data_IF_738744046515
#
_entry.id   IF_738744046515
#
_cell.length_a   1.000
_cell.length_b   1.000
_cell.length_c   1.000
_cell.angle_alpha   90.00
_cell.angle_beta   90.00
_cell.angle_gamma   90.00
#
_symmetry.space_group_name_H-M   'P 1'
#
loop_
_entity.id
_entity.type
_entity.pdbx_description
1 polymer ?
#
# COMPACT_ATOMS: atom_id res chain seq x y z
N UNK A 1 12.38 -23.71 -7.31
CA UNK A 1 12.04 -21.99 -7.04
C UNK A 1 11.34 -21.94 -8.35
N UNK A 2 10.05 -21.18 -8.42
CA UNK A 2 9.32 -20.81 -9.26
C UNK A 2 9.71 -19.16 -9.85
N UNK A 3 10.32 -19.01 -11.02
CA UNK A 3 11.08 -17.54 -11.51
C UNK A 3 9.54 -17.06 -11.35
N UNK A 4 9.30 -16.13 -11.01
CA UNK A 4 8.30 -15.30 -10.54
C UNK A 4 8.14 -14.48 -12.11
N UNK A 5 7.29 -14.78 -13.45
CA UNK A 5 7.01 -13.81 -14.87
C UNK A 5 6.70 -12.83 -14.27
N UNK A 6 7.68 -11.84 -14.90
CA UNK A 6 7.60 -10.46 -15.00
C UNK A 6 6.35 -10.09 -15.54
N UNK A 7 5.94 -9.27 -14.80
CA UNK A 7 4.33 -8.75 -15.81
C UNK A 7 4.76 -7.37 -16.40
N UNK A 8 3.80 -7.75 -17.35
CA UNK A 8 3.87 -6.62 -18.28
C UNK A 8 3.67 -5.23 -17.80
N UNK A 9 4.41 -4.11 -17.93
CA UNK A 9 4.39 -2.69 -17.45
C UNK A 9 3.00 -2.09 -18.49
N UNK A 10 2.43 -1.71 -17.95
CA UNK A 10 1.77 -0.67 -18.62
C UNK A 10 1.55 0.53 -17.82
N UNK A 11 1.14 1.80 -18.86
CA UNK A 11 0.83 3.32 -18.69
C UNK A 11 -0.75 4.05 -18.78
N UNK A 12 -0.94 4.73 -17.55
CA UNK A 12 -2.10 5.27 -17.94
C UNK A 12 -1.78 6.59 -17.60
N UNK A 13 -2.71 7.89 -18.38
CA UNK A 13 -2.34 8.96 -18.00
C UNK A 13 -3.80 9.12 -16.91
N UNK A 14 -3.54 10.15 -16.13
CA UNK A 14 -4.40 10.33 -15.28
C UNK A 14 -4.57 11.78 -14.51
N UNK A 15 -5.23 12.82 -14.51
CA UNK A 15 -5.64 14.16 -13.86
C UNK A 15 -5.97 14.04 -12.19
N UNK A 16 -5.73 15.01 -11.63
CA UNK A 16 -5.20 15.65 -10.72
C UNK A 16 -5.67 17.14 -10.41
N UNK A 17 -5.94 17.55 -9.29
CA UNK A 17 -6.66 18.80 -9.21
C UNK A 17 -5.03 19.65 -8.99
N UNK A 18 -4.14 18.63 -8.58
CA UNK A 18 -2.91 19.59 -8.36
C UNK A 18 -2.30 19.70 -10.07
N UNK A 19 -2.41 18.85 -11.05
CA UNK A 19 -1.88 18.57 -12.41
C UNK A 19 -2.27 17.03 -12.55
N UNK A 20 -1.66 16.84 -14.15
CA UNK A 20 -1.48 15.48 -14.99
C UNK A 20 -0.32 14.39 -14.43
N UNK A 21 -0.43 13.27 -14.51
CA UNK A 21 0.71 12.40 -14.49
C UNK A 21 0.45 11.56 -15.36
N UNK A 22 1.46 10.32 -14.96
CA UNK A 22 1.06 9.03 -15.68
C UNK A 22 1.43 8.17 -14.58
N UNK A 23 0.49 7.01 -14.22
CA UNK A 23 0.44 6.08 -13.63
C UNK A 23 1.39 4.68 -14.56
N UNK A 24 2.09 3.75 -14.21
CA UNK A 24 2.91 2.40 -14.11
C UNK A 24 1.33 1.47 -13.44
N UNK A 25 1.82 0.63 -13.94
CA UNK A 25 0.62 -0.51 -13.52
C UNK A 25 0.68 -1.75 -14.10
N UNK A 26 0.72 -2.98 -13.28
CA UNK A 26 0.36 -4.67 -13.92
C UNK A 26 -0.43 -5.16 -13.93
N UNK A 27 -0.72 -6.33 -15.01
CA UNK A 27 -1.77 -7.23 -14.44
C UNK A 27 -1.10 -8.82 -14.69
N UNK A 28 -2.08 -9.15 -13.69
CA UNK A 28 -2.05 -10.60 -12.98
C UNK A 28 -3.43 -11.11 -13.54
N UNK A 29 -3.50 -12.97 -13.39
CA UNK A 29 -5.12 -13.14 -13.63
C UNK A 29 -5.48 -13.29 -15.17
N UNK A 30 -6.95 -13.75 -15.01
CA UNK A 30 -7.84 -13.63 -15.83
C UNK A 30 -9.38 -13.45 -15.51
N UNK A 31 -9.83 -12.39 -16.44
CA UNK A 31 -11.26 -12.53 -16.07
C UNK A 31 -12.15 -13.70 -15.84
N UNK A 32 -12.64 -14.14 -14.94
CA UNK A 32 -13.93 -13.22 -15.06
C UNK A 32 -13.99 -12.26 -13.60
N UNK A 33 -14.40 -11.79 -13.27
CA UNK A 33 -14.77 -10.56 -11.66
C UNK A 33 -14.55 -11.68 -10.56
N UNK A 34 -14.00 -11.04 -9.51
CA UNK A 34 -13.31 -9.92 -9.09
C UNK A 34 -12.43 -9.27 -9.84
N UNK A 35 -12.19 -7.63 -10.33
CA UNK A 35 -10.94 -7.45 -10.33
C UNK A 35 -10.85 -6.47 -9.16
N UNK A 36 -9.61 -7.03 -8.63
CA UNK A 36 -8.68 -6.19 -7.55
C UNK A 36 -7.53 -5.17 -7.76
N UNK A 37 -7.66 -3.97 -7.32
CA UNK A 37 -6.59 -3.04 -7.22
C UNK A 37 -5.50 -2.95 -5.94
N UNK A 38 -4.38 -3.14 -5.67
CA UNK A 38 -3.08 -3.42 -5.09
C UNK A 38 -2.55 -2.37 -5.36
N UNK A 39 -2.29 -1.38 -3.95
CA UNK A 39 -1.70 -0.25 -4.07
C UNK A 39 -0.17 -0.84 -2.79
N UNK A 40 0.75 -0.68 -2.81
CA UNK A 40 2.22 -0.52 -1.78
C UNK A 40 2.37 0.22 -0.70
N UNK A 41 3.40 -0.12 -0.21
CA UNK A 41 3.65 1.26 0.99
C UNK A 41 4.81 2.39 0.36
N UNK A 42 5.02 2.84 0.89
CA UNK A 42 6.39 4.04 0.90
C UNK A 42 7.84 3.24 0.59
N UNK A 43 8.47 3.91 -0.47
CA UNK A 43 9.32 3.26 -0.92
C UNK A 43 9.19 1.72 -1.55
N UNK A 44 8.12 1.50 -2.03
CA UNK A 44 7.35 -0.08 -2.02
C UNK A 44 7.27 0.03 -3.75
N UNK A 45 7.07 -1.44 -4.31
CA UNK A 45 6.89 -1.47 -5.65
C UNK A 45 5.31 -2.46 -5.56
N UNK A 46 5.05 -2.90 -7.14
CA UNK A 46 3.84 -4.00 -7.64
C UNK A 46 4.41 -5.09 -6.81
N UNK A 47 6.02 -5.12 -6.48
CA UNK A 47 6.20 -6.14 -6.23
C UNK A 47 6.13 -6.95 -4.95
N UNK A 48 6.11 -5.71 -3.81
CA UNK A 48 6.13 -5.92 -2.47
C UNK A 48 4.39 -6.38 -2.48
N UNK A 49 3.34 -6.19 -3.25
CA UNK A 49 1.54 -6.25 -3.01
C UNK A 49 1.31 -7.97 -3.69
N UNK A 50 2.09 -8.57 -4.58
CA UNK A 50 2.26 -9.16 -5.11
C UNK A 50 1.78 -10.52 -4.45
N UNK A 51 2.39 -10.87 -3.37
CA UNK A 51 2.32 -12.28 -2.16
C UNK A 51 0.78 -11.91 -1.75
N UNK A 52 0.44 -10.94 -1.56
CA UNK A 52 -0.96 -10.32 -1.15
C UNK A 52 -2.08 -10.95 -1.92
N UNK A 53 -1.89 -11.06 -2.92
CA UNK A 53 -2.64 -11.35 -4.37
C UNK A 53 -2.99 -12.94 -4.46
N UNK A 54 -1.84 -13.60 -4.11
CA UNK A 54 -1.98 -15.11 -4.05
C UNK A 54 -3.24 -15.60 -3.09
N UNK A 55 -3.40 -16.72 -4.14
CA UNK A 55 -5.09 -17.62 -3.54
C UNK A 55 -6.37 -16.89 -4.02
N UNK A 56 -6.22 -14.89 -4.35
CA UNK A 56 -7.54 -14.37 -4.81
C UNK A 56 -7.84 -14.80 -6.27
N UNK A 57 -9.52 -14.98 -6.72
CA UNK A 57 -9.84 -15.35 -7.69
C UNK A 57 -9.68 -13.72 -8.80
N UNK A 58 -10.14 -14.00 -9.96
CA UNK A 58 -9.95 -12.94 -11.04
C UNK A 58 -9.09 -12.24 -11.75
N UNK A 59 -9.10 -10.76 -12.11
CA UNK A 59 -8.07 -10.15 -12.11
C UNK A 59 -7.35 -9.25 -10.91
N UNK A 60 -5.45 -9.24 -11.49
CA UNK A 60 -5.37 -8.32 -10.15
C UNK A 60 -4.48 -6.99 -11.11
N UNK A 61 -4.66 -6.00 -10.67
CA UNK A 61 -4.20 -4.84 -10.86
C UNK A 61 -3.13 -3.98 -10.02
N UNK A 62 -2.29 -4.18 -10.21
CA UNK A 62 -0.70 -3.65 -9.43
C UNK A 62 -0.37 -1.99 -9.43
N UNK A 63 -0.81 -1.27 -8.70
CA UNK A 63 0.25 0.13 -9.09
C UNK A 63 1.12 0.72 -8.64
N UNK A 64 2.09 1.45 -9.27
CA UNK A 64 2.92 2.08 -8.76
C UNK A 64 2.52 3.63 -8.84
N UNK A 65 2.14 4.08 -7.44
CA UNK A 65 1.74 5.47 -6.84
C UNK A 65 2.55 6.00 -7.51
N UNK A 66 2.08 7.60 -7.61
CA UNK A 66 3.17 8.39 -7.65
C UNK A 66 4.62 8.68 -7.15
N UNK A 67 5.38 8.66 -7.72
CA UNK A 67 6.97 9.08 -7.38
C UNK A 67 7.73 7.37 -7.35
N UNK A 68 6.73 6.85 -7.60
CA UNK A 68 7.40 5.01 -7.40
C UNK A 68 7.50 4.62 -9.39
N UNK A 69 8.58 3.42 -9.15
CA UNK A 69 8.85 3.03 -10.62
C UNK A 69 8.50 4.61 -11.68
N UNK A 70 8.07 4.53 -12.77
CA UNK A 70 7.72 5.21 -13.44
C UNK A 70 6.39 5.89 -13.48
N UNK A 71 5.28 6.03 -12.43
CA UNK A 71 4.51 6.50 -12.12
C UNK A 71 5.08 8.25 -11.80
N UNK A 72 4.62 9.09 -12.50
CA UNK A 72 4.88 10.04 -12.53
C UNK A 72 3.70 11.33 -11.66
N UNK A 73 3.53 12.50 -11.38
CA UNK A 73 2.58 13.61 -11.27
C UNK A 73 3.13 15.15 -10.75
N UNK A 74 2.50 15.80 -10.15
CA UNK A 74 2.45 17.27 -9.60
C UNK A 74 3.89 16.88 -8.56
N UNK A 75 4.00 18.26 -8.28
CA UNK A 75 5.28 18.26 -7.47
C UNK A 75 5.28 19.34 -6.91
N UNK A 76 4.39 19.37 -5.39
CA UNK A 76 4.60 18.18 -4.51
C UNK A 76 3.80 17.19 -4.63
N UNK A 77 4.07 15.94 -4.28
CA UNK A 77 2.72 15.00 -4.30
C UNK A 77 2.06 15.28 -2.51
N UNK A 78 0.98 14.48 -2.79
CA UNK A 78 0.06 14.44 -2.22
C UNK A 78 -1.23 13.72 -2.06
N UNK A 79 -1.87 13.13 -1.24
CA UNK A 79 -2.68 12.29 -0.92
C UNK A 79 -3.80 12.51 -2.11
N UNK A 80 -3.88 13.29 -2.56
CA UNK A 80 -5.03 13.59 -3.38
C UNK A 80 -4.62 13.42 -4.54
N UNK A 81 -3.10 13.71 -4.98
CA UNK A 81 -2.49 13.14 -6.49
C UNK A 81 -2.77 11.92 -6.26
N UNK A 82 -2.61 10.92 -5.31
CA UNK A 82 -2.25 9.60 -5.00
C UNK A 82 -3.59 9.15 -5.76
N UNK A 83 -4.77 9.12 -4.48
CA UNK A 83 -6.07 8.62 -5.18
C UNK A 83 -6.24 9.26 -6.32
N UNK A 84 -6.38 9.82 -7.38
CA UNK A 84 -6.82 10.35 -8.56
C UNK A 84 -6.02 9.44 -9.42
N UNK A 85 -4.85 9.16 -9.28
CA UNK A 85 -3.96 8.18 -9.99
C UNK A 85 -4.43 6.48 -9.70
N UNK A 86 -4.39 6.38 -8.04
CA UNK A 86 -5.38 5.28 -8.15
C UNK A 86 -6.55 5.04 -8.84
N UNK A 87 -7.67 5.96 -8.43
CA UNK A 87 -8.99 5.86 -9.21
C UNK A 87 -8.60 6.06 -10.50
N UNK A 88 -7.91 6.35 -10.98
CA UNK A 88 -7.98 6.05 -12.43
C UNK A 88 -7.74 4.72 -13.13
N UNK A 89 -6.80 4.42 -12.47
CA UNK A 89 -5.96 3.03 -12.88
C UNK A 89 -7.86 2.00 -12.08
N UNK A 90 -8.32 1.79 -11.24
CA UNK A 90 -9.53 1.10 -10.89
C UNK A 90 -10.65 1.61 -11.60
N UNK A 91 -10.54 2.61 -12.32
CA UNK A 91 -12.25 3.33 -13.28
C UNK A 91 -11.56 1.96 -14.33
N UNK A 92 -10.20 2.28 -14.76
CA UNK A 92 -9.85 2.32 -15.70
C UNK A 92 -9.84 -0.04 -16.38
N UNK A 93 -9.78 0.03 -15.22
CA UNK A 93 -9.72 -1.75 -15.26
C UNK A 93 -10.56 -2.08 -14.46
N UNK A 94 -11.67 -1.90 -14.69
CA UNK A 94 -13.02 -1.85 -13.64
C UNK A 94 -12.60 -2.72 -11.84
N UNK A 95 -11.86 -2.41 -11.69
CA UNK A 95 -11.48 -2.63 -10.21
C UNK A 95 -12.64 -2.67 -9.49
N UNK A 96 -13.17 -3.64 -8.72
CA UNK A 96 -14.61 -3.64 -7.74
C UNK A 96 -14.12 -3.93 -6.15
N UNK A 97 -12.82 -3.94 -6.11
CA UNK A 97 -12.11 -4.39 -4.57
C UNK A 97 -10.49 -3.56 -4.54
N UNK A 98 -10.49 -3.55 -3.62
CA UNK A 98 -8.83 -2.63 -3.21
C UNK A 98 -8.17 -3.37 -2.25
N UNK A 99 -6.78 -3.64 -2.57
CA UNK A 99 -6.05 -3.59 -1.15
C UNK A 99 -4.69 -2.57 -0.82
N UNK A 100 -4.64 -1.93 -0.09
CA UNK A 100 -3.65 -0.88 0.19
C UNK A 100 -2.54 -1.53 1.37
N UNK A 101 -1.61 -1.29 1.06
CA UNK A 101 -0.72 -1.62 2.27
C UNK A 101 -0.36 0.05 2.65
N UNK A 102 0.08 0.65 4.01
CA UNK A 102 0.60 1.51 4.60
C UNK A 102 -0.13 2.34 3.56
N UNK A 103 1.48 3.09 2.73
CA UNK A 103 1.20 4.36 2.16
C UNK A 103 -0.34 3.98 1.20
N UNK A 104 -0.68 2.79 0.63
CA UNK A 104 -1.35 2.22 -0.19
C UNK A 104 -3.14 2.44 0.19
N UNK A 105 -2.92 1.97 2.01
CA UNK A 105 -4.04 2.20 2.85
C UNK A 105 -4.30 3.21 3.36
N UNK A 106 -3.57 4.35 3.06
CA UNK A 106 -3.71 5.90 3.20
C UNK A 106 -4.59 6.54 1.96
N UNK A 107 -3.68 5.93 0.71
CA UNK A 107 -4.50 6.06 -0.32
C UNK A 107 -5.84 5.64 -0.49
N UNK A 108 -6.15 4.66 -0.25
CA UNK A 108 -7.58 4.30 -0.08
C UNK A 108 -8.88 4.96 0.57
N UNK A 109 -7.94 5.46 2.36
CA UNK A 109 -8.97 6.11 2.96
C UNK A 109 -9.14 7.57 2.34
N UNK A 110 -8.23 8.03 1.82
CA UNK A 110 -8.29 9.50 1.18
C UNK A 110 -9.17 9.00 -0.08
N UNK A 111 -9.28 8.21 -0.69
CA UNK A 111 -10.29 7.60 -2.07
C UNK A 111 -11.88 7.37 -1.24
N UNK A 112 -11.85 7.04 -0.02
CA UNK A 112 -13.29 6.60 0.19
C UNK A 112 -14.05 7.59 1.10
N UNK A 113 -12.83 8.79 1.75
CA UNK A 113 -13.29 9.72 2.27
C UNK A 113 -14.22 10.82 1.29
N UNK A 114 -13.87 10.59 0.11
CA UNK A 114 -14.36 10.81 -1.17
C UNK A 114 -15.63 10.50 -1.93
N UNK A 115 -15.79 9.33 -2.14
CA UNK A 115 -16.15 8.11 -2.77
C UNK A 115 -16.32 7.24 -2.12
N UNK A 116 -17.11 7.11 -0.80
CA UNK A 116 -17.09 6.07 -0.13
C UNK A 116 -17.82 4.59 -0.26
N UNK A 117 -19.03 4.87 -1.83
CA UNK A 117 -19.24 3.39 -2.48
C UNK A 117 -18.11 2.73 -3.69
N UNK A 118 -17.11 3.46 -3.43
CA UNK A 118 -16.26 3.08 -4.75
C UNK A 118 -15.63 1.78 -5.07
N UNK A 119 -15.68 1.13 -4.15
CA UNK A 119 -15.70 -0.15 -4.18
C UNK A 119 -16.67 -0.87 -3.55
N UNK A 120 -16.40 -2.60 -3.77
CA UNK A 120 -17.61 -3.00 -2.91
C UNK A 120 -17.14 -3.67 -2.24
N UNK A 121 -15.42 -3.94 -1.79
CA UNK A 121 -14.80 -4.62 -0.17
C UNK A 121 -13.24 -3.90 -0.33
N UNK A 122 -12.84 -3.30 0.81
CA UNK A 122 -11.79 -3.23 1.10
C UNK A 122 -10.74 -3.51 1.85
N UNK A 123 -9.27 -3.99 1.75
CA UNK A 123 -8.35 -4.39 2.80
C UNK A 123 -7.24 -2.90 3.31
N UNK A 124 -7.33 -2.40 4.15
CA UNK A 124 -6.33 -1.33 5.11
C UNK A 124 -5.29 -2.30 5.64
N UNK A 125 -4.58 -2.60 4.73
CA UNK A 125 -3.49 -3.64 5.70
C UNK A 125 -1.91 -2.32 6.23
N UNK A 126 -2.04 -2.46 7.24
CA UNK A 126 -0.86 -1.53 8.18
C UNK A 126 -0.79 -0.34 8.04
N UNK A 127 -2.24 0.09 8.39
CA UNK A 127 -2.38 1.28 8.13
C UNK A 127 -1.68 2.62 8.81
N UNK A 128 -0.32 3.31 7.98
CA UNK A 128 0.54 3.73 9.37
C UNK A 128 0.26 5.49 10.08
N UNK A 129 -0.77 6.10 8.99
CA UNK A 129 -1.35 7.76 9.59
C UNK A 129 -3.04 7.62 9.08
N UNK A 130 -3.03 8.58 9.81
CA UNK A 130 -4.98 8.91 9.07
C UNK A 130 -5.09 10.38 9.33
N UNK A 131 -5.26 10.66 10.75
CA UNK A 131 -5.80 12.61 10.69
C UNK A 131 -4.20 12.92 11.87
N UNK A 132 -3.93 11.98 12.36
CA UNK A 132 -2.68 12.35 13.38
C UNK A 132 -1.42 12.52 12.54
N UNK A 133 -0.04 13.47 12.09
CA UNK A 133 0.74 13.15 11.72
C UNK A 133 2.18 12.36 12.73
N UNK A 134 2.64 11.62 12.03
CA UNK A 134 3.25 10.69 12.88
C UNK A 134 4.65 11.50 13.72
N UNK A 135 4.92 11.00 14.44
CA UNK A 135 5.98 11.70 15.69
C UNK A 135 7.34 11.78 14.28
N UNK A 136 7.85 12.45 14.37
CA UNK A 136 9.36 12.91 13.74
C UNK A 136 10.39 11.68 14.09
N UNK A 137 10.12 10.71 15.19
CA UNK A 137 11.26 9.49 15.10
C UNK A 137 10.58 8.62 14.07
N UNK A 138 9.40 8.29 13.98
CA UNK A 138 8.66 7.48 13.08
C UNK A 138 9.08 7.83 11.54
N UNK A 139 9.57 9.09 11.35
CA UNK A 139 9.57 10.24 9.58
C UNK A 139 11.36 9.79 9.88
N UNK A 140 11.97 9.53 10.70
CA UNK A 140 13.45 10.01 10.26
C UNK A 140 14.29 8.91 9.84
N UNK A 141 13.69 7.29 9.82
CA UNK A 141 13.83 6.64 9.15
C UNK A 141 14.05 6.50 7.76
N UNK A 142 12.92 7.19 7.35
CA UNK A 142 12.66 7.84 5.76
C UNK A 142 13.42 8.77 5.31
N UNK A 143 13.74 9.61 6.40
CA UNK A 143 15.32 11.03 5.91
C UNK A 143 15.81 10.49 5.04
N UNK A 144 16.56 9.31 6.61
CA UNK A 144 17.83 8.34 6.81
C UNK A 144 17.90 7.63 4.69
N UNK A 145 16.80 6.85 4.56
CA UNK A 145 16.60 6.38 3.72
C UNK A 145 16.83 7.32 1.91
N UNK A 146 16.28 8.32 2.29
CA UNK A 146 16.10 8.83 1.04
C UNK A 146 17.76 9.76 0.82
N UNK A 147 17.96 9.93 2.08
CA UNK A 147 19.51 10.65 1.99
C UNK A 147 20.69 9.25 1.42
N UNK A 148 20.38 7.75 1.68
CA UNK A 148 21.12 7.04 0.72
C UNK A 148 20.93 6.53 -0.58
N UNK A 149 19.51 7.02 -0.57
CA UNK A 149 19.00 6.58 -2.35
C UNK A 149 19.80 7.72 -3.00
N UNK A 150 19.93 9.06 -2.84
CA UNK A 150 20.24 10.32 -3.59
C UNK A 150 21.78 9.91 -3.40
N UNK A 151 22.42 9.53 -2.46
CA UNK A 151 24.25 9.11 -2.65
C UNK A 151 24.53 8.19 -3.12
N UNK A 152 22.92 7.29 -4.01
CA UNK A 152 23.47 5.74 -4.87
C UNK A 152 24.65 4.89 -4.09
N UNK A 153 23.90 5.16 -2.71
CA UNK A 153 24.46 3.79 -2.01
C UNK A 153 23.72 2.70 -1.37
N UNK A 154 24.29 1.72 -1.93
CA UNK A 154 23.12 -0.29 -2.53
C UNK A 154 23.50 -0.53 -0.78
N UNK A 155 24.11 -0.73 0.04
CA UNK A 155 24.65 -0.89 1.32
C UNK A 155 24.06 -0.20 2.33
N UNK A 156 23.98 1.18 1.89
CA UNK A 156 22.91 1.68 3.06
C UNK A 156 21.60 2.10 2.76
N UNK A 157 21.57 1.85 1.88
CA UNK A 157 19.77 1.66 0.91
C UNK A 157 19.21 0.40 1.53
N UNK A 158 19.86 -0.51 1.68
CA UNK A 158 19.43 -1.94 2.49
C UNK A 158 19.57 -1.82 3.76
N UNK A 159 20.31 -1.32 4.38
CA UNK A 159 20.27 -1.03 6.07
C UNK A 159 19.43 0.17 6.78
N UNK A 160 18.76 1.19 5.48
CA UNK A 160 17.84 2.35 5.80
C UNK A 160 16.21 1.60 5.66
N UNK A 161 15.86 0.38 4.91
CA UNK A 161 15.18 -0.30 4.25
C UNK A 161 15.07 -1.66 5.19
N UNK A 162 16.20 -1.90 6.33
CA UNK A 162 15.88 -3.24 6.95
C UNK A 162 15.54 -1.94 8.74
N UNK A 163 16.29 -0.77 8.54
CA UNK A 163 15.16 0.04 9.61
C UNK A 163 14.18 0.11 9.57
N UNK A 164 13.36 0.57 8.47
CA UNK A 164 11.66 0.23 8.42
C UNK A 164 11.07 -1.27 8.51
N UNK A 165 11.62 -1.97 8.82
CA UNK A 165 10.90 -3.29 9.35
C UNK A 165 11.09 -3.42 11.20
N UNK A 166 10.10 -4.29 11.16
CA UNK A 166 10.19 -4.67 12.55
C UNK A 166 11.63 -5.26 12.85
N UNK A 167 11.86 -5.12 14.48
CA UNK A 167 12.47 -5.21 14.80
C UNK A 167 12.63 -7.13 14.90
N UNK A 168 11.95 -7.95 15.26
CA UNK A 168 10.74 -9.21 14.91
C UNK A 168 12.05 -10.01 13.43
N UNK A 169 12.12 -9.37 12.94
CA UNK A 169 12.20 -9.18 11.17
C UNK A 169 13.04 -9.02 9.99
N UNK A 170 14.28 -8.29 11.19
CA UNK A 170 15.02 -7.06 10.06
C UNK A 170 16.22 -7.87 10.56
N UNK A 171 16.59 -8.69 10.88
CA UNK A 171 18.00 -9.85 11.42
C UNK A 171 17.97 -10.86 10.73
N UNK A 172 16.90 -11.37 10.19
CA UNK A 172 16.22 -12.50 9.55
C UNK A 172 16.85 -13.01 7.92
N UNK A 173 17.90 -13.72 7.13
CA UNK A 173 18.37 -13.85 5.93
C UNK A 173 17.60 -13.36 5.02
N UNK A 174 16.02 -13.83 5.12
CA UNK A 174 14.97 -13.38 4.02
C UNK A 174 14.83 -11.83 4.05
N UNK A 175 14.94 -11.28 5.24
CA UNK A 175 14.67 -9.48 5.29
C UNK A 175 15.87 -8.76 4.56
N UNK A 176 16.86 -9.33 4.55
CA UNK A 176 18.13 -9.28 4.50
C UNK A 176 18.54 -9.20 2.68
N UNK A 177 18.28 -9.95 2.78
CA UNK A 177 17.98 -10.87 0.74
C UNK A 177 17.10 -10.03 0.47
N UNK A 178 15.91 -9.37 0.88
CA UNK A 178 14.72 -8.35 0.34
C UNK A 178 14.99 -7.41 -0.05
N UNK A 179 16.21 -6.89 1.11
CA UNK A 179 16.37 -5.29 1.72
C UNK A 179 17.66 -5.10 0.22
N UNK A 180 18.64 -6.07 0.29
CA UNK A 180 19.96 -5.77 -1.13
C UNK A 180 18.89 -5.93 -2.38
N UNK A 181 18.17 -6.58 -2.81
CA UNK A 181 17.56 -6.81 -3.97
C UNK A 181 16.47 -5.06 -3.94
N UNK A 182 15.95 -4.54 -3.08
CA UNK A 182 15.12 -3.53 -2.96
C UNK A 182 15.94 -2.62 -3.74
N UNK A 183 17.11 -2.37 -2.41
CA UNK A 183 17.93 -1.21 -2.91
C UNK A 183 18.34 -1.09 -4.24
N UNK A 184 19.27 -2.26 -4.51
CA UNK A 184 19.79 -2.61 -6.47
C UNK A 184 18.70 -1.74 -7.23
N UNK A 185 16.67 -2.36 -6.91
CA UNK A 185 15.82 -1.83 -7.77
C UNK A 185 16.08 -0.63 -7.58
N UNK A 186 15.70 0.29 -6.17
CA UNK A 186 15.44 1.35 -6.23
C UNK A 186 16.02 2.35 -6.64
N UNK A 187 17.90 2.01 -6.31
CA UNK A 187 18.82 2.72 -7.19
C UNK A 187 18.63 2.62 -8.92
N UNK A 188 18.18 1.48 -9.13
CA UNK A 188 18.09 1.23 -10.87
C UNK A 188 16.69 1.92 -11.56
N UNK A 189 15.72 1.97 -10.70
CA UNK A 189 14.91 2.96 -10.95
C UNK A 189 14.99 4.44 -11.36
N UNK A 190 15.87 5.26 -10.68
CA UNK A 190 16.79 6.47 -10.51
C UNK A 190 15.39 7.54 -10.20
N UNK A 191 14.42 6.72 -9.35
CA UNK A 191 13.71 7.91 -8.52
C UNK A 191 14.30 9.19 -7.68
N UNK A 192 13.66 10.10 -7.89
CA UNK A 192 14.01 11.07 -6.77
C UNK A 192 13.31 10.75 -5.79
N UNK A 193 13.95 10.59 -4.37
CA UNK A 193 12.99 9.83 -2.98
C UNK A 193 13.14 11.39 -2.59
N UNK A 194 12.89 12.28 -3.04
CA UNK A 194 12.44 13.44 -2.39
C UNK A 194 11.06 14.19 -2.39
N UNK A 195 10.57 13.10 -3.46
CA UNK A 195 9.22 13.30 -4.39
C UNK A 195 7.93 12.68 -3.12
N UNK A 196 8.39 11.47 -2.69
CA UNK A 196 7.46 10.78 -1.74
C UNK A 196 7.96 11.33 -0.39
N UNK A 197 8.89 11.69 -0.40
CA UNK A 197 9.23 11.85 1.20
C UNK A 197 8.45 12.88 1.93
N UNK A 198 7.84 13.68 1.58
CA UNK A 198 6.45 14.77 2.02
C UNK A 198 5.61 13.89 2.47
N UNK A 199 5.00 13.11 1.49
CA UNK A 199 4.01 11.63 2.17
C UNK A 199 4.30 10.66 3.46
N UNK A 200 5.72 10.86 3.88
CA UNK A 200 5.62 10.47 4.97
C UNK A 200 5.47 11.67 6.51
N UNK A 201 5.58 12.60 5.90
CA UNK A 201 5.29 13.88 7.09
C UNK A 201 3.38 14.13 7.09
N UNK A 202 2.95 13.80 5.69
CA UNK A 202 1.89 14.31 5.88
C UNK A 202 0.62 13.40 6.31
N UNK A 203 -0.57 13.75 6.57
CA UNK A 203 -1.73 12.86 6.80
C UNK A 203 -2.79 12.98 5.25
N UNK A 204 -3.64 11.61 5.47
CA UNK A 204 -3.81 11.36 4.34
C UNK A 204 -5.37 12.22 4.63
N UNK A 205 -5.91 12.13 5.72
CA UNK A 205 -7.12 12.46 6.03
C UNK A 205 -7.22 13.70 6.81
N UNK A 206 -7.49 14.87 6.76
CA UNK A 206 -8.23 15.96 7.98
C UNK A 206 -9.19 15.37 9.07
N UNK A 207 -9.58 15.54 9.95
CA UNK A 207 -10.24 15.49 10.61
C UNK A 207 -11.94 15.16 9.98
N UNK A 208 -12.34 16.23 9.41
CA UNK A 208 -13.66 16.19 8.95
C UNK A 208 -13.24 14.99 7.71
N UNK A 209 -12.61 14.52 7.14
CA UNK A 209 -11.91 13.37 6.04
C UNK A 209 -12.52 12.22 7.01
N UNK A 210 -12.04 12.30 8.06
CA UNK A 210 -12.22 10.84 9.02
C UNK A 210 -13.60 10.98 9.50
N UNK A 211 -14.56 11.74 9.71
CA UNK A 211 -15.46 11.99 10.07
C UNK A 211 -16.60 11.34 8.89
N UNK A 212 -16.00 11.62 7.76
CA UNK A 212 -16.54 11.30 6.24
C UNK A 212 -16.47 9.73 5.69
N UNK A 213 -15.34 9.06 6.56
CA UNK A 213 -15.87 7.25 6.56
C UNK A 213 -16.57 6.91 7.03
N UNK A 214 -17.25 7.57 8.01
CA UNK A 214 -18.64 7.25 8.33
C UNK A 214 -20.29 6.81 7.49
N UNK A 215 -19.57 7.63 6.48
CA UNK A 215 -20.43 7.41 5.16
C UNK A 215 -19.77 6.38 4.32
N UNK A 216 -19.14 5.43 4.63
CA UNK A 216 -18.46 4.21 4.26
C UNK A 216 -19.08 2.95 4.83
N UNK A 217 -20.28 2.40 3.90
CA UNK A 217 -21.37 1.06 4.12
C UNK A 217 -20.46 -0.16 3.13
N UNK A 218 -19.72 -0.28 2.48
CA UNK A 218 -18.90 -1.06 2.27
C UNK A 218 -18.58 -1.96 3.30
N UNK A 219 -18.07 -3.18 3.20
CA UNK A 219 -16.87 -4.17 3.70
C UNK A 219 -15.54 -3.53 3.84
N UNK A 220 -15.48 -2.99 5.18
CA UNK A 220 -13.59 -2.90 5.29
C UNK A 220 -13.02 -4.07 5.97
N UNK A 221 -12.22 -4.39 5.68
CA UNK A 221 -11.04 -5.04 7.00
C UNK A 221 -9.92 -4.20 6.66
N UNK A 222 -9.49 -3.72 8.16
CA UNK A 222 -8.17 -3.15 8.50
C UNK A 222 -7.63 -4.10 9.19
N UNK A 223 -6.14 -4.56 8.69
CA UNK A 223 -5.05 -5.37 9.34
C UNK A 223 -4.10 -4.49 9.78
N UNK A 224 -3.65 -5.53 11.59
CA UNK A 224 -2.57 -4.72 11.98
C UNK A 224 -1.92 -5.54 12.71
N UNK A 225 -0.43 -5.07 13.41
CA UNK A 225 0.15 -6.46 14.19
C UNK A 225 1.02 -5.51 15.18
N UNK A 226 1.06 -6.30 16.53
CA UNK A 226 1.58 -5.58 17.52
C UNK A 226 2.99 -5.37 16.97
N UNK A 227 3.44 -4.67 18.07
CA UNK A 227 5.05 -4.52 18.01
C UNK A 227 5.84 -3.40 16.45
N UNK A 228 4.95 -3.16 16.13
CA UNK A 228 5.52 -2.04 14.98
C UNK A 228 5.39 -0.81 14.89
N UNK A 229 6.58 -0.17 14.99
CA UNK A 229 6.59 1.19 15.39
C UNK A 229 6.57 2.02 14.29
N UNK A 230 6.39 1.44 13.11
CA UNK A 230 5.94 2.11 11.47
C UNK A 230 4.50 2.42 11.02
N UNK A 231 4.18 1.43 11.84
CA UNK A 231 2.33 0.93 11.83
C UNK A 231 1.64 0.41 13.14
N UNK A 232 1.58 1.76 13.95
CA UNK A 232 1.01 1.81 15.70
C UNK A 232 -0.49 1.22 15.50
N UNK A 233 -0.56 0.03 16.14
CA UNK A 233 -2.00 -0.54 15.87
C UNK A 233 -2.91 0.46 16.79
N UNK A 234 -3.07 1.50 16.92
CA UNK A 234 -3.39 2.77 17.95
C UNK A 234 -4.31 3.48 16.59
N UNK A 235 -3.58 3.43 15.60
CA UNK A 235 -3.87 3.82 14.15
C UNK A 235 -4.72 3.25 13.24
N UNK A 236 -4.66 1.55 13.51
CA UNK A 236 -5.60 0.94 13.08
C UNK A 236 -7.14 0.33 13.74
N UNK A 237 -6.78 0.94 14.83
CA UNK A 237 -7.96 0.65 15.89
C UNK A 237 -8.64 2.19 15.49
N UNK A 238 -8.42 3.72 15.72
CA UNK A 238 -8.76 4.65 15.11
C UNK A 238 -9.12 4.48 13.78
N UNK A 239 -8.87 3.91 13.10
CA UNK A 239 -9.43 3.75 11.72
C UNK A 239 -10.46 3.36 11.34
N UNK A 240 -10.61 1.43 12.05
CA UNK A 240 -11.44 1.07 12.31
C UNK A 240 -13.10 1.15 13.16
N UNK A 241 -12.88 2.02 13.85
CA UNK A 241 -13.74 2.78 14.75
C UNK A 241 -14.41 3.95 13.93
N UNK A 242 -13.65 4.49 12.84
CA UNK A 242 -14.43 5.74 11.74
C UNK A 242 -15.43 4.77 10.77
N UNK A 243 -14.90 3.50 10.52
CA UNK A 243 -15.59 3.10 9.86
C UNK A 243 -16.61 1.92 10.20
N UNK A 244 -18.14 2.45 10.14
CA UNK A 244 -19.02 1.54 10.48
C UNK A 244 -19.39 -0.09 10.20
N UNK A 245 -18.57 -0.35 9.19
CA UNK A 245 -19.04 -1.58 8.36
C UNK A 245 -17.00 -2.62 9.19
N UNK A 246 -16.39 -1.91 9.75
CA UNK A 246 -14.98 -2.55 9.72
C UNK A 246 -14.64 -3.53 10.47
N UNK A 247 -14.03 -4.32 10.05
CA UNK A 247 -13.78 -5.44 10.54
C UNK A 247 -11.89 -5.39 11.38
N UNK A 248 -11.56 -5.45 12.20
CA UNK A 248 -10.22 -4.84 12.59
C UNK A 248 -9.62 -6.82 13.60
N UNK A 249 -8.31 -7.04 12.35
CA UNK A 249 -7.63 -7.90 12.87
C UNK A 249 -6.31 -7.71 13.19
N UNK A 250 -5.91 -7.77 14.40
CA UNK A 250 -4.40 -7.86 14.66
C UNK A 250 -3.47 -9.05 14.74
N UNK A 251 -2.72 -9.22 14.33
CA UNK A 251 -1.31 -10.30 14.40
C UNK A 251 -0.20 -9.73 15.94
N UNK A 252 -0.53 -11.27 16.87
CA UNK A 252 -0.35 -10.89 18.51
C UNK A 252 1.12 -10.53 18.22
N UNK A 253 1.85 -10.67 16.87
CA UNK A 253 3.14 -9.75 16.65
C UNK A 253 3.72 -9.19 15.07
N UNK A 254 5.26 -8.78 15.06
CA UNK A 254 5.19 -7.99 14.05
C UNK A 254 5.92 -9.01 12.88
N UNK A 255 5.41 -8.42 11.92
CA UNK A 255 6.20 -9.07 10.54
C UNK A 255 5.16 -10.33 9.89
N UNK A 256 4.24 -10.32 10.01
CA UNK A 256 3.00 -11.48 9.31
C UNK A 256 3.43 -11.66 7.52
N UNK A 257 3.90 -10.63 7.04
CA UNK A 257 3.87 -10.86 5.86
C UNK A 257 5.52 -11.97 5.71
N UNK A 258 5.99 -11.68 6.70
CA UNK A 258 7.64 -12.71 6.28
C UNK A 258 6.67 -14.19 7.13
N UNK A 259 6.26 -14.07 8.56
CA UNK A 259 6.21 -15.23 9.66
C UNK A 259 4.56 -16.39 9.60
N UNK A 260 3.83 -14.85 9.18
CA UNK A 260 2.21 -15.28 9.17
C UNK A 260 1.79 -15.65 7.82
N UNK A 261 2.23 -15.71 6.66
CA UNK A 261 2.14 -15.81 5.35
C UNK A 261 0.72 -16.12 4.86
N UNK A 262 0.24 -17.45 5.69
CA UNK A 262 -0.82 -18.18 5.27
C UNK A 262 -2.09 -17.80 6.06
N UNK A 263 -2.07 -16.98 7.40
CA UNK A 263 -2.93 -16.38 8.04
C UNK A 263 -3.60 -15.12 7.51
N UNK A 264 -2.67 -14.49 7.20
CA UNK A 264 -2.44 -13.13 6.33
C UNK A 264 -2.82 -13.28 5.09
N UNK A 265 -2.44 -14.61 4.59
CA UNK A 265 -3.53 -14.66 2.88
C UNK A 265 -4.58 -15.27 3.00
N UNK A 266 -5.22 -16.29 3.95
CA UNK A 266 -6.26 -17.01 4.17
C UNK A 266 -7.66 -15.29 4.75
N UNK A 267 -7.00 -14.42 5.96
CA UNK A 267 -8.17 -13.76 5.88
C UNK A 267 -8.16 -12.58 5.11
N UNK A 268 -7.24 -12.61 3.97
CA UNK A 268 -7.62 -11.66 2.47
C UNK A 268 -8.28 -12.59 1.97
N UNK A 269 -7.88 -13.93 1.30
CA UNK A 269 -8.76 -14.33 0.45
C UNK A 269 -10.54 -14.77 1.27
N UNK A 270 -10.25 -14.88 2.41
CA UNK A 270 -11.78 -15.15 2.79
C UNK A 270 -12.71 -13.79 2.82
N UNK A 271 -11.63 -12.43 2.69
CA UNK A 271 -12.45 -10.96 2.96
C UNK A 271 -12.89 -10.62 1.62
N UNK A 272 -11.83 -10.66 0.60
CA UNK A 272 -12.18 -10.14 -1.04
C UNK A 272 -12.77 -10.70 -1.94
N UNK A 273 -13.01 -11.89 -1.77
CA UNK A 273 -14.19 -12.22 -2.79
C UNK A 273 -15.36 -12.32 -2.75
N UNK A 274 -15.69 -11.86 -1.24
CA UNK A 274 -17.48 -11.87 -0.98
C UNK A 274 -17.93 -13.07 -0.75
N UNK A 275 -19.00 -12.87 0.04
CA UNK A 275 -19.67 -14.20 0.22
C UNK A 275 -20.70 -15.11 -0.70
N UNK A 276 -20.76 -14.50 -1.97
CA UNK A 276 -21.16 -14.73 -3.31
C UNK A 276 -20.67 -16.17 -4.02
N UNK A 277 -19.12 -16.31 -3.74
CA UNK A 277 -18.04 -17.61 -4.43
C UNK A 277 -18.13 -18.62 -3.75
N UNK A 278 -19.00 -18.97 -2.29
CA UNK A 278 -18.28 -20.11 -1.13
C UNK A 278 -19.70 -20.85 -1.81
N UNK A 279 -20.13 -21.05 -3.25
CA UNK A 279 -21.31 -22.14 -3.38
C UNK A 279 -20.16 -22.54 -4.39
N UNK A 280 -19.53 -23.83 -4.50
CA UNK A 280 -19.12 -24.84 -5.05
C UNK A 280 -18.83 -26.02 -4.01
#
# INVERSE_FOLDING_TARGET
MTTLRTLRALTLPYKSAAGDGIVEYALAGNPPPPTTLFLHGLAGSIEDTRPLASGLPGRKVFAHLPGHGRSTGPDPLDYDTLAAAALAVADHEHATTALGVSLGAATLMRMLSHSPDRFERVVLYLPAVADVPRPPEAVAPHHALADRLEAADPEGVAEALLRTQPNAVRDTTVAREWARRRAEELIAEGGDPKRWLPLAEAVPLESRDLERLREVEVPVLVIAQEGDPAHPVETARRVASALPTAKLAVFDEAGALWGHRTELRELITDFLPGAGNLQR
#
